data_IF_898482663255
#
_entry.id   IF_898482663255
#
_cell.length_a   1.000
_cell.length_b   1.000
_cell.length_c   1.000
_cell.angle_alpha   90.00
_cell.angle_beta   90.00
_cell.angle_gamma   90.00
#
_symmetry.space_group_name_H-M   'P 1'
#
loop_
_entity.id
_entity.type
_entity.pdbx_description
1 polymer ?
#
# COMPACT_ATOMS: atom_id res chain seq x y z
N UNK A 1 -16.26 -12.55 1.39
CA UNK A 1 -15.68 -12.02 2.38
C UNK A 1 -14.50 -11.33 2.50
N UNK A 2 -14.29 -9.94 2.76
CA UNK A 2 -12.98 -9.25 2.44
C UNK A 2 -12.55 -9.71 4.12
N UNK A 3 -11.12 -9.47 4.30
CA UNK A 3 -10.16 -9.15 5.02
C UNK A 3 -10.97 -7.87 5.96
N UNK A 4 -10.66 -8.32 7.66
CA UNK A 4 -11.40 -6.86 7.92
C UNK A 4 -10.24 -6.12 8.13
N UNK A 5 -10.49 -4.99 8.67
CA UNK A 5 -9.26 -3.96 9.06
C UNK A 5 -8.42 -4.39 9.88
N UNK A 6 -8.53 -5.70 10.83
CA UNK A 6 -8.44 -5.98 12.06
C UNK A 6 -7.09 -6.75 10.96
N UNK A 7 -7.84 -7.85 10.57
CA UNK A 7 -6.76 -8.63 10.00
C UNK A 7 -5.70 -8.32 8.54
N UNK A 8 -6.12 -7.33 8.19
CA UNK A 8 -5.12 -6.18 7.41
C UNK A 8 -3.89 -5.63 8.08
N UNK A 9 -4.18 -5.21 9.46
CA UNK A 9 -3.05 -4.50 10.36
C UNK A 9 -2.94 -5.66 11.57
N UNK A 10 -3.01 -6.45 11.43
CA UNK A 10 -2.08 -7.72 12.17
C UNK A 10 -1.16 -8.67 11.10
N UNK A 11 -2.20 -8.72 9.61
CA UNK A 11 -0.78 -8.72 8.59
C UNK A 11 0.27 -8.02 8.27
N UNK A 12 -0.08 -6.56 8.44
CA UNK A 12 0.74 -5.54 8.07
C UNK A 12 1.82 -5.75 9.36
N UNK A 13 1.96 -5.86 10.35
CA UNK A 13 2.33 -5.93 11.38
C UNK A 13 3.96 -6.92 11.23
N UNK A 14 3.54 -8.09 10.55
CA UNK A 14 4.44 -9.10 10.63
C UNK A 14 5.77 -8.97 9.80
N UNK A 15 5.55 -6.97 9.14
CA UNK A 15 6.69 -6.75 8.30
C UNK A 15 6.99 -5.29 8.41
N UNK A 16 6.78 -5.31 9.58
CA UNK A 16 6.78 -3.95 10.28
C UNK A 16 7.88 -3.90 11.89
N UNK A 17 8.75 -3.42 12.05
CA UNK A 17 9.64 -3.33 12.88
C UNK A 17 9.63 -2.28 13.50
N UNK A 18 10.88 -2.17 14.87
CA UNK A 18 11.03 -0.58 15.37
C UNK A 18 11.55 0.13 14.58
N UNK A 19 11.08 1.50 14.15
CA UNK A 19 11.79 2.64 13.51
C UNK A 19 11.74 2.45 12.22
N UNK A 20 10.96 1.65 11.71
CA UNK A 20 10.59 1.41 10.11
C UNK A 20 10.47 3.00 9.57
N UNK A 21 10.42 3.44 8.42
CA UNK A 21 9.88 3.79 7.58
C UNK A 21 8.71 3.48 6.33
N UNK A 22 7.27 3.78 7.05
CA UNK A 22 6.33 2.79 6.57
C UNK A 22 5.44 3.65 5.39
N UNK A 23 5.06 3.55 4.32
CA UNK A 23 4.30 4.73 3.23
C UNK A 23 2.96 3.45 3.12
N UNK A 24 1.96 4.37 3.47
CA UNK A 24 0.36 3.83 2.76
C UNK A 24 -0.14 4.32 1.77
N UNK A 25 -0.31 4.00 0.79
CA UNK A 25 -0.61 4.61 -0.34
C UNK A 25 -2.09 4.46 -0.83
N UNK A 26 -2.93 5.77 -1.25
CA UNK A 26 -4.31 5.36 -0.61
C UNK A 26 -4.92 5.44 0.62
N UNK A 27 -3.94 6.37 1.65
CA UNK A 27 -4.23 6.32 2.94
C UNK A 27 -5.74 7.03 3.42
N UNK A 28 -6.83 7.50 2.62
CA UNK A 28 -7.59 8.31 3.20
C UNK A 28 -7.28 8.84 4.37
N UNK A 29 -8.19 8.76 5.21
CA UNK A 29 -8.16 9.53 6.52
C UNK A 29 -6.85 9.63 7.53
N UNK A 30 -5.69 8.42 7.09
CA UNK A 30 -4.68 7.84 7.68
C UNK A 30 -4.72 7.44 8.81
N UNK A 31 -6.09 6.68 9.54
CA UNK A 31 -6.98 6.33 10.35
C UNK A 31 -6.09 4.75 10.92
N UNK A 32 -5.49 4.16 9.73
CA UNK A 32 -4.76 2.74 9.59
C UNK A 32 -3.09 3.14 10.21
N UNK A 33 -2.50 4.35 9.58
CA UNK A 33 -1.43 4.43 10.10
C UNK A 33 -1.20 5.08 11.28
N UNK A 34 -2.29 5.81 12.03
CA UNK A 34 -2.54 6.07 13.00
C UNK A 34 -2.66 4.89 14.46
N UNK A 35 -2.86 3.52 13.63
CA UNK A 35 -3.37 2.83 14.39
C UNK A 35 -2.01 1.29 14.51
N UNK A 36 -1.47 1.73 13.44
CA UNK A 36 -0.06 0.92 13.38
C UNK A 36 1.23 1.89 14.34
N UNK A 37 1.09 2.80 14.31
CA UNK A 37 1.85 3.83 15.16
C UNK A 37 1.63 3.14 16.98
N UNK A 38 0.11 3.30 17.12
CA UNK A 38 0.15 2.69 18.42
C UNK A 38 0.52 1.31 18.80
N UNK A 39 0.71 0.56 17.70
CA UNK A 39 1.20 -0.66 18.17
C UNK A 39 2.82 -1.06 17.76
N UNK A 40 3.75 -0.01 16.95
CA UNK A 40 4.84 -0.28 16.75
C UNK A 40 5.32 1.43 16.56
N UNK A 41 6.28 1.88 16.90
CA UNK A 41 6.82 2.97 17.00
C UNK A 41 8.10 3.16 15.78
N UNK A 42 6.87 3.69 14.64
CA UNK A 42 7.29 3.85 13.28
C UNK A 42 7.24 5.05 12.87
N UNK A 43 8.09 5.70 11.49
CA UNK A 43 7.94 6.69 10.38
C UNK A 43 6.40 6.50 9.73
N UNK A 44 5.52 7.30 10.00
CA UNK A 44 4.60 6.60 8.76
C UNK A 44 4.38 8.20 8.25
N UNK A 45 4.20 7.60 6.52
CA UNK A 45 3.84 8.36 5.92
C UNK A 45 2.27 7.71 5.33
N UNK A 46 1.57 8.70 4.63
CA UNK A 46 0.33 8.56 4.01
C UNK A 46 0.49 9.40 2.91
N UNK A 47 -0.23 9.25 1.72
CA UNK A 47 -0.82 10.09 0.60
C UNK A 47 -2.40 9.46 -0.06
N UNK A 48 -2.66 10.55 -0.65
CA UNK A 48 -4.11 10.17 -0.79
C UNK A 48 -4.42 11.01 -1.92
N UNK A 49 -5.38 11.25 -2.85
CA UNK A 49 -5.94 12.06 -3.92
C UNK A 49 -6.76 12.96 -3.28
N UNK A 50 -7.53 12.59 -2.24
CA UNK A 50 -7.96 13.35 -1.35
C UNK A 50 -7.54 12.75 0.20
N UNK A 51 -6.67 13.84 0.88
CA UNK A 51 -6.86 13.65 1.96
C UNK A 51 -7.66 14.41 3.24
N UNK A 52 -8.78 13.75 3.83
CA UNK A 52 -9.76 14.43 5.03
C UNK A 52 -9.06 14.93 6.46
N UNK A 53 -7.55 14.28 6.52
CA UNK A 53 -7.35 14.70 7.81
C UNK A 53 -5.82 14.52 8.19
N UNK A 54 -5.29 16.05 7.77
CA UNK A 54 -3.73 16.24 7.86
C UNK A 54 -2.81 15.70 9.40
N UNK A 55 -1.65 14.74 9.21
CA UNK A 55 -1.33 13.81 10.21
C UNK A 55 -1.05 14.59 11.40
N UNK A 56 -1.25 14.34 12.79
CA UNK A 56 -1.64 14.59 14.20
C UNK A 56 0.02 15.04 14.34
N UNK A 57 1.42 14.42 14.27
CA UNK A 57 2.52 15.03 14.54
C UNK A 57 4.00 14.62 13.83
N UNK A 58 4.79 14.75 14.16
CA UNK A 58 6.00 14.69 13.45
C UNK A 58 6.36 13.50 12.96
N UNK A 59 5.44 12.27 13.84
CA UNK A 59 5.83 10.64 13.45
C UNK A 59 4.94 10.52 11.98
N UNK A 60 3.88 11.09 12.04
CA UNK A 60 2.86 10.65 10.91
C UNK A 60 2.74 12.01 9.95
N UNK A 61 2.84 11.83 8.78
CA UNK A 61 2.92 12.60 7.44
C UNK A 61 1.91 12.30 6.98
N UNK A 62 0.66 13.18 6.75
CA UNK A 62 -0.34 13.12 5.41
C UNK A 62 -0.36 14.02 4.85
N UNK A 63 -0.43 13.37 3.31
CA UNK A 63 0.05 14.44 1.79
C UNK A 63 -1.24 14.18 1.26
N UNK A 64 -1.77 14.87 0.48
CA UNK A 64 -2.54 15.00 -0.70
C UNK A 64 -1.62 15.07 -1.78
N UNK A 65 -1.64 13.36 -2.51
CA UNK A 65 -1.09 13.39 -3.67
C UNK A 65 -1.78 12.21 -4.04
N UNK A 66 -1.10 12.52 -5.40
CA UNK A 66 -1.53 10.64 -6.83
C UNK A 66 -0.73 9.60 -6.45
N UNK A 67 -1.06 8.31 -6.28
CA UNK A 67 -0.21 7.44 -6.49
C UNK A 67 1.01 7.33 -6.94
N UNK A 68 1.06 7.76 -8.62
CA UNK A 68 2.09 7.88 -9.40
C UNK A 68 2.96 9.02 -9.38
N UNK A 69 2.41 9.91 -7.87
CA UNK A 69 3.77 10.38 -7.86
C UNK A 69 4.55 10.34 -6.43
N UNK A 70 4.50 9.48 -6.01
CA UNK A 70 5.35 8.90 -4.88
C UNK A 70 6.77 9.66 -4.88
N UNK A 71 7.59 9.21 -6.43
CA UNK A 71 8.75 9.84 -6.58
C UNK A 71 9.17 10.73 -6.10
N UNK A 72 8.82 12.17 -5.81
CA UNK A 72 8.37 13.04 -5.39
C UNK A 72 8.60 13.28 -3.49
N UNK A 73 8.08 12.16 -2.93
CA UNK A 73 8.49 11.72 -1.61
C UNK A 73 10.13 12.04 -1.09
N UNK A 74 10.20 12.67 0.00
CA UNK A 74 11.76 12.66 0.27
C UNK A 74 12.24 11.09 0.95
N UNK A 75 13.21 11.13 0.66
CA UNK A 75 13.48 9.54 1.59
C UNK A 75 13.24 8.26 0.98
N UNK A 76 13.76 7.12 1.70
CA UNK A 76 12.43 5.49 1.18
C UNK A 76 12.35 4.82 2.35
N UNK A 77 11.64 4.07 1.74
CA UNK A 77 10.93 3.00 2.84
C UNK A 77 11.10 2.14 3.12
N UNK A 78 10.88 1.63 4.48
CA UNK A 78 11.28 0.01 4.81
C UNK A 78 10.16 -0.90 4.08
N UNK A 79 8.52 -0.41 3.88
CA UNK A 79 7.77 -1.04 3.55
C UNK A 79 6.78 0.19 2.60
N UNK A 80 6.45 -0.48 1.55
CA UNK A 80 5.21 0.48 0.54
C UNK A 80 4.30 -0.40 0.77
N UNK A 81 3.31 0.25 0.89
CA UNK A 81 2.06 -0.70 0.69
C UNK A 81 0.73 0.30 0.31
N UNK A 82 -0.38 -0.59 -0.14
CA UNK A 82 -1.57 -0.09 -0.66
C UNK A 82 -2.61 -0.80 -0.20
N UNK A 83 -3.89 -0.47 0.18
CA UNK A 83 -4.59 -1.47 0.62
C UNK A 83 -6.66 -0.72 -0.21
N UNK A 84 -6.69 -2.05 -0.66
CA UNK A 84 -8.16 -1.88 -1.54
C UNK A 84 -8.15 -0.65 -2.14
N UNK A 85 -7.00 0.41 -2.95
CA UNK A 85 -6.80 1.43 -4.00
C UNK A 85 -6.35 0.90 -4.98
N UNK A 86 -5.11 -0.11 -5.11
CA UNK A 86 -5.19 0.16 -6.30
C UNK A 86 -5.31 0.04 -7.58
N UNK A 87 -6.56 -0.46 -7.46
CA UNK A 87 -7.43 -0.67 -8.40
C UNK A 87 -7.98 1.10 -8.90
N UNK A 88 -7.73 1.86 -8.37
CA UNK A 88 -8.12 3.37 -8.64
C UNK A 88 -6.67 4.18 -9.21
N UNK A 89 -5.92 3.35 -9.47
CA UNK A 89 -4.11 4.07 -9.75
C UNK A 89 -4.56 4.40 -10.95
N UNK A 90 -4.25 5.59 -11.86
CA UNK A 90 -4.23 5.74 -13.05
C UNK A 90 -3.21 5.60 -14.00
N UNK A 91 -2.40 5.44 -13.50
CA UNK A 91 -0.73 5.33 -13.66
C UNK A 91 -0.33 3.96 -13.04
N UNK A 92 -0.69 2.61 -12.82
CA UNK A 92 -0.32 2.22 -12.16
C UNK A 92 1.26 1.14 -12.15
N UNK A 93 1.87 1.16 -13.38
CA UNK A 93 3.26 1.12 -13.80
C UNK A 93 3.58 1.76 -13.20
N UNK A 94 3.45 3.40 -13.35
CA UNK A 94 4.73 4.54 -13.12
C UNK A 94 4.36 4.24 -11.68
N UNK A 95 3.34 4.74 -10.78
CA UNK A 95 3.40 4.23 -8.98
C UNK A 95 4.32 2.97 -9.24
N UNK A 96 4.14 2.07 -9.61
CA UNK A 96 5.15 0.56 -9.19
C UNK A 96 6.54 0.95 -9.59
N UNK A 97 7.52 1.43 -10.89
CA UNK A 97 8.36 2.30 -10.97
C UNK A 97 8.87 2.70 -9.99
N UNK A 98 8.19 4.00 -9.39
CA UNK A 98 8.67 4.48 -8.27
C UNK A 98 8.80 4.05 -7.04
N UNK A 99 7.70 3.30 -7.33
CA UNK A 99 7.91 2.37 -5.46
C UNK A 99 8.91 1.73 -5.27
N UNK A 100 9.25 0.78 -6.75
CA UNK A 100 10.78 0.19 -6.49
C UNK A 100 12.22 0.97 -6.44
N UNK A 101 12.22 2.28 -6.67
CA UNK A 101 12.78 3.31 -6.50
C UNK A 101 12.76 3.92 -5.48
N UNK A 102 12.10 3.90 -4.55
CA UNK A 102 11.36 4.48 -2.96
C UNK A 102 11.71 3.22 -1.87
N UNK A 103 11.77 2.18 -2.66
CA UNK A 103 12.06 1.12 -1.34
C UNK A 103 13.80 1.11 -1.07
N UNK A 104 14.25 0.99 0.53
CA UNK A 104 15.41 1.00 0.43
C UNK A 104 15.71 -0.55 0.11
N UNK A 105 16.78 -1.12 0.68
CA UNK A 105 17.65 -2.44 0.15
C UNK A 105 16.83 -3.40 1.28
N UNK A 106 16.30 -3.99 0.63
CA UNK A 106 15.47 -5.37 1.08
C UNK A 106 14.14 -4.69 1.66
N UNK A 107 13.59 -3.72 1.57
CA UNK A 107 12.08 -3.23 1.68
C UNK A 107 11.41 -4.14 0.67
N UNK A 108 10.25 -3.52 0.94
CA UNK A 108 8.80 -4.82 0.20
C UNK A 108 7.83 -3.71 0.12
N UNK A 109 7.16 -4.32 -0.99
CA UNK A 109 6.07 -3.70 -1.65
C UNK A 109 4.93 -5.05 -1.14
N UNK A 110 3.79 -4.20 -0.70
CA UNK A 110 2.61 -5.05 -0.14
C UNK A 110 1.24 -4.27 -0.99
N UNK A 111 0.61 -5.22 -1.70
CA UNK A 111 -0.65 -4.33 -2.30
C UNK A 111 -1.74 -5.70 -1.98
N UNK A 112 -2.76 -5.08 -1.25
CA UNK A 112 -4.13 -5.87 -0.53
C UNK A 112 -4.91 -4.95 -1.45
N UNK A 113 -5.52 -6.18 -2.39
CA UNK A 113 -6.86 -5.62 -3.37
C UNK A 113 -7.85 -6.29 -3.36
N UNK A 114 -8.91 -6.06 -4.01
CA UNK A 114 -10.35 -6.69 -4.93
C UNK A 114 -9.72 -8.04 -5.20
N UNK A 115 -10.42 -9.13 -5.51
CA UNK A 115 -10.33 -9.98 -6.75
C UNK A 115 -11.15 -9.40 -7.65
N UNK A 116 -10.68 -9.53 -9.14
CA UNK A 116 -11.44 -9.44 -10.43
C UNK A 116 -12.87 -10.18 -10.01
N UNK A 117 -13.87 -9.98 -10.29
CA UNK A 117 -15.40 -9.90 -9.94
C UNK A 117 -15.79 -9.76 -9.09
N UNK A 118 -15.06 -8.92 -8.04
CA UNK A 118 -15.83 -8.78 -6.36
C UNK A 118 -16.99 -8.13 -6.69
N UNK A 119 -18.14 -8.23 -5.77
CA UNK A 119 -19.28 -7.67 -5.85
C UNK A 119 -19.16 -6.80 -4.79
N UNK A 120 -19.03 -5.53 -4.73
CA UNK A 120 -18.89 -4.28 -3.70
C UNK A 120 -19.72 -3.81 -3.88
N UNK A 121 -20.49 -2.31 -2.92
CA UNK A 121 -21.05 -1.54 -3.11
C UNK A 121 -21.30 -0.97 -3.77
N UNK A 122 -19.50 -0.45 -4.91
CA UNK A 122 -19.85 0.35 -5.84
C UNK A 122 -18.73 -0.38 -6.93
N UNK A 123 -19.46 0.01 -8.37
CA UNK A 123 -19.15 -0.24 -9.70
C UNK A 123 -18.02 -0.31 -9.96
N UNK A 124 -17.33 -1.28 -10.01
CA UNK A 124 -15.41 -1.11 -9.57
C UNK A 124 -15.23 -1.99 -10.95
N UNK A 125 -14.16 -1.97 -11.36
CA UNK A 125 -12.93 -2.97 -12.16
C UNK A 125 -12.41 -3.38 -11.34
N UNK A 126 -11.53 -4.38 -11.15
CA UNK A 126 -10.59 -4.77 -10.26
C UNK A 126 -9.67 -5.66 -11.29
N UNK A 127 -8.25 -5.54 -11.00
CA UNK A 127 -7.42 -6.12 -11.99
C UNK A 127 -7.44 -8.39 -11.59
N UNK A 128 -7.52 -8.51 -12.70
CA UNK A 128 -6.83 -9.95 -12.85
C UNK A 128 -5.31 -10.55 -11.67
N UNK A 129 -5.09 -10.89 -11.06
CA UNK A 129 -3.93 -11.41 -10.56
C UNK A 129 -2.99 -11.16 -11.43
N UNK A 130 -3.21 -11.87 -12.65
CA UNK A 130 -1.65 -12.40 -13.84
C UNK A 130 -1.71 -10.76 -14.61
N UNK A 131 -2.82 -9.48 -14.20
CA UNK A 131 -2.52 -8.26 -14.61
C UNK A 131 -1.23 -7.65 -13.82
N UNK A 132 -2.08 -7.75 -11.91
CA UNK A 132 -0.93 -7.28 -11.52
C UNK A 132 0.56 -7.92 -11.10
N UNK A 133 0.38 -9.28 -11.34
CA UNK A 133 1.51 -10.04 -11.30
C UNK A 133 2.72 -9.49 -12.74
N UNK A 134 2.32 -9.38 -14.16
CA UNK A 134 2.57 -8.78 -15.01
C UNK A 134 3.57 -7.08 -14.34
N UNK A 135 2.56 -6.55 -13.74
CA UNK A 135 2.94 -5.24 -13.63
C UNK A 135 4.31 -5.05 -12.43
N UNK A 136 3.69 -5.72 -11.66
CA UNK A 136 5.05 -6.34 -10.63
C UNK A 136 6.23 -6.12 -11.58
N UNK A 137 6.08 -7.50 -12.25
CA UNK A 137 7.60 -8.30 -13.00
C UNK A 137 7.94 -6.65 -13.92
N UNK A 138 7.32 -6.60 -14.51
CA UNK A 138 7.46 -5.21 -15.56
C UNK A 138 8.29 -3.65 -15.31
N UNK A 139 7.84 -3.88 -13.50
CA UNK A 139 8.41 -2.17 -12.92
C UNK A 139 9.41 -2.91 -12.19
N UNK A 140 10.29 -4.33 -12.64
CA UNK A 140 11.32 -5.32 -11.82
C UNK A 140 11.01 -5.36 -9.85
N UNK A 141 10.11 -5.95 -9.75
CA UNK A 141 9.71 -6.33 -8.53
C UNK A 141 9.98 -8.07 -8.73
N UNK A 142 10.53 -8.24 -7.86
CA UNK A 142 10.46 -10.07 -7.65
C UNK A 142 9.40 -10.27 -6.80
N UNK A 143 8.50 -11.59 -7.14
CA UNK A 143 7.31 -11.84 -6.45
C UNK A 143 7.59 -12.43 -5.54
N UNK A 144 7.49 -12.17 -3.74
CA UNK A 144 8.04 -12.93 -3.04
C UNK A 144 6.73 -14.01 -2.12
N UNK A 145 5.87 -13.53 -2.40
CA UNK A 145 4.59 -14.28 -2.45
C UNK A 145 3.09 -13.99 -2.92
N UNK A 146 2.01 -14.47 -2.85
CA UNK A 146 0.41 -14.13 -3.32
C UNK A 146 -0.19 -15.39 -2.27
N UNK A 147 -1.37 -14.43 -1.57
CA UNK A 147 -2.56 -15.15 -0.90
C UNK A 147 -4.12 -14.46 -1.67
N UNK A 148 -4.67 -15.52 -1.67
CA UNK A 148 -6.08 -15.09 -1.99
C UNK A 148 -7.01 -15.73 -0.62
N UNK A 149 -7.77 -14.84 -0.22
CA UNK A 149 -8.55 -14.96 0.92
C UNK A 149 -9.75 -14.33 0.61
N UNK A 150 -10.84 -15.26 0.76
CA UNK A 150 -12.26 -14.49 0.26
C UNK A 150 -12.38 -13.87 -1.14
N UNK A 151 -12.61 -12.56 -1.08
CA UNK A 151 -12.31 -11.53 -1.83
C UNK A 151 -11.01 -10.59 -2.00
N UNK A 152 -10.49 -10.92 -1.32
CA UNK A 152 -8.96 -10.07 -0.94
C UNK A 152 -7.89 -10.92 -1.75
N UNK A 153 -6.88 -10.10 -2.32
CA UNK A 153 -5.35 -10.79 -2.90
C UNK A 153 -4.78 -10.07 -2.27
N UNK A 154 -3.45 -10.65 -1.98
CA UNK A 154 -2.28 -10.11 -1.51
C UNK A 154 -1.36 -10.21 -2.24
N UNK A 155 -0.22 -9.18 -2.76
CA UNK A 155 0.88 -9.43 -3.62
C UNK A 155 1.98 -8.60 -2.74
N UNK A 156 3.04 -9.71 -2.46
CA UNK A 156 4.50 -9.03 -1.80
C UNK A 156 6.05 -8.95 -2.75
N UNK A 157 6.03 -7.88 -3.15
CA UNK A 157 7.11 -7.72 -3.96
C UNK A 157 8.21 -6.96 -2.96
N UNK A 158 9.48 -7.49 -3.74
CA UNK A 158 10.68 -6.86 -3.38
C UNK A 158 11.87 -6.44 -4.52
#
# INVERSE_FOLDING_TARGET
MRLSEKDITDFLLKFIDEGDIVLDVGCGDCSRLKELRKLKNINAFGIDISISNKGDNNKIVCKEMKAEYIGKLPGRFNLIFTVYSFHHFTEPERFLRNAKNKLLRGGILIIIDWKYGAVTSVDEEYYRASGIEKFLTDAGFKLKNKIFQGDTRIFIGF
#
